data_IF_367584754819
#
_entry.id   IF_367584754819
#
_cell.length_a   1.000
_cell.length_b   1.000
_cell.length_c   1.000
_cell.angle_alpha   90.00
_cell.angle_beta   90.00
_cell.angle_gamma   90.00
#
_symmetry.space_group_name_H-M   'P 1'
#
loop_
_entity.id
_entity.type
_entity.pdbx_description
1 polymer ?
#
# COMPACT_ATOMS: atom_id res chain seq x y z
N UNK A 1 42.48 20.06 48.51
CA UNK A 1 40.82 20.34 48.56
C UNK A 1 40.38 19.15 47.20
N UNK A 2 39.56 18.13 47.92
CA UNK A 2 39.63 17.18 47.07
C UNK A 2 38.06 17.80 46.61
N UNK A 3 37.32 16.85 45.21
CA UNK A 3 36.55 17.00 44.65
C UNK A 3 36.14 15.07 44.98
N UNK A 4 34.65 15.06 45.16
CA UNK A 4 33.79 14.10 44.91
C UNK A 4 33.18 13.34 43.96
N UNK A 5 33.34 11.82 44.13
CA UNK A 5 32.96 10.58 43.14
C UNK A 5 31.50 10.78 42.28
N UNK A 6 31.77 10.50 40.75
CA UNK A 6 30.56 10.50 40.23
C UNK A 6 29.77 8.97 40.21
N UNK A 7 28.70 9.25 40.83
CA UNK A 7 28.04 7.84 40.36
C UNK A 7 27.39 7.90 39.42
N UNK A 8 27.76 6.65 39.02
CA UNK A 8 26.77 6.30 37.94
C UNK A 8 25.61 5.37 38.12
N UNK A 9 24.52 6.09 37.22
CA UNK A 9 22.88 5.49 37.58
C UNK A 9 22.76 5.03 36.08
N UNK A 10 21.82 3.24 36.39
CA UNK A 10 21.46 2.21 35.33
C UNK A 10 20.29 3.04 35.08
N UNK A 11 19.66 3.31 33.53
CA UNK A 11 18.23 3.18 33.38
C UNK A 11 18.42 5.18 32.36
N UNK A 12 18.98 5.40 31.57
CA UNK A 12 19.38 6.44 30.63
C UNK A 12 17.68 6.65 30.37
N UNK A 13 17.29 7.98 31.53
CA UNK A 13 16.27 9.18 30.44
C UNK A 13 16.61 10.17 30.81
N UNK A 14 16.67 11.09 29.84
CA UNK A 14 16.78 12.30 30.27
C UNK A 14 15.68 13.33 30.29
N UNK A 15 15.49 13.53 31.70
CA UNK A 15 14.38 14.94 32.18
C UNK A 15 14.95 16.04 31.89
N UNK A 16 14.35 16.87 31.11
CA UNK A 16 14.49 18.33 30.71
C UNK A 16 13.96 18.91 31.78
N UNK A 17 14.27 20.07 32.57
CA UNK A 17 13.38 21.02 33.04
C UNK A 17 13.67 22.32 32.26
N UNK A 18 12.67 22.85 32.54
CA UNK A 18 12.40 24.04 31.83
C UNK A 18 11.57 24.77 32.55
N UNK A 19 11.87 25.83 32.95
CA UNK A 19 10.49 26.65 34.25
C UNK A 19 10.21 27.91 32.99
N UNK A 20 8.67 28.26 33.38
CA UNK A 20 7.75 29.22 32.89
C UNK A 20 7.23 29.28 32.14
N UNK A 21 6.40 29.12 31.88
CA UNK A 21 5.24 30.06 31.15
C UNK A 21 3.91 29.11 31.38
N UNK A 22 2.68 29.58 32.08
CA UNK A 22 1.50 29.05 31.95
C UNK A 22 0.95 29.41 31.13
N UNK A 23 0.36 28.38 30.13
CA UNK A 23 -0.59 28.53 29.20
C UNK A 23 -1.50 27.14 29.17
N UNK A 24 -2.83 26.67 29.51
CA UNK A 24 -3.32 25.40 29.47
C UNK A 24 -3.91 25.23 27.81
N UNK A 25 -3.00 24.15 27.51
CA UNK A 25 -3.13 23.86 25.91
C UNK A 25 -3.85 22.05 26.37
N UNK A 26 -5.76 22.72 26.45
CA UNK A 26 -6.03 20.96 26.42
C UNK A 26 -6.11 20.16 24.69
N UNK A 27 -5.20 18.82 24.61
CA UNK A 27 -5.46 18.13 23.78
C UNK A 27 -6.79 17.83 23.21
N UNK A 28 -7.11 18.38 22.24
CA UNK A 28 -8.43 17.37 21.19
C UNK A 28 -8.19 16.01 20.34
N UNK A 29 -8.44 15.48 20.94
CA UNK A 29 -8.19 14.03 19.34
C UNK A 29 -8.78 14.74 17.60
N UNK A 30 -8.21 14.30 16.97
CA UNK A 30 -8.66 14.52 14.91
C UNK A 30 -9.45 13.23 14.98
N UNK A 31 -10.81 12.83 15.37
CA UNK A 31 -11.58 12.13 14.51
C UNK A 31 -13.04 12.59 14.95
N UNK A 32 -13.21 13.74 14.41
CA UNK A 32 -14.56 14.14 14.07
C UNK A 32 -14.70 13.92 12.45
N UNK A 33 -15.64 12.66 12.45
CA UNK A 33 -15.98 13.21 11.06
C UNK A 33 -17.69 13.95 10.81
N UNK A 34 -17.58 15.14 10.26
CA UNK A 34 -18.43 15.85 10.04
C UNK A 34 -19.16 14.76 9.18
N UNK A 35 -20.88 14.71 9.47
CA UNK A 35 -21.92 14.34 8.65
C UNK A 35 -22.69 15.80 8.74
N UNK A 36 -23.02 16.11 7.17
CA UNK A 36 -23.70 17.42 7.12
C UNK A 36 -25.33 16.96 7.54
N UNK A 37 -25.90 17.59 8.19
CA UNK A 37 -27.56 17.50 8.11
C UNK A 37 -27.81 18.27 6.75
N UNK A 38 -28.89 17.75 5.73
CA UNK A 38 -29.97 18.13 4.70
C UNK A 38 -30.99 17.71 5.05
N UNK A 39 -32.06 18.78 5.68
CA UNK A 39 -33.27 18.49 5.87
C UNK A 39 -34.13 18.03 4.30
N UNK A 40 -35.17 17.23 5.19
CA UNK A 40 -36.46 16.88 3.87
C UNK A 40 -37.55 15.99 4.76
N UNK A 41 -38.66 16.80 4.82
CA UNK A 41 -40.09 16.56 5.61
C UNK A 41 -40.13 14.78 5.05
N UNK A 42 -41.56 14.49 6.06
CA UNK A 42 -42.32 13.24 5.88
C UNK A 42 -42.91 13.13 7.00
N UNK A 43 -44.16 13.52 7.98
CA UNK A 43 -44.75 13.59 8.90
C UNK A 43 -44.97 11.65 8.97
N UNK A 44 -45.10 10.97 10.20
CA UNK A 44 -45.88 10.40 10.88
C UNK A 44 -45.59 11.16 12.37
N UNK A 45 -46.73 11.20 13.10
CA UNK A 45 -46.83 11.59 14.97
C UNK A 45 -47.40 10.19 15.03
N UNK A 46 -46.61 9.26 15.40
CA UNK A 46 -46.75 8.79 16.87
C UNK A 46 -46.37 8.91 18.56
N UNK A 47 -47.11 9.70 19.03
CA UNK A 47 -46.66 10.31 20.21
C UNK A 47 -46.53 8.85 21.47
N UNK A 48 -45.80 8.75 21.87
CA UNK A 48 -46.16 7.92 23.34
C UNK A 48 -44.85 7.56 23.98
N UNK A 49 -45.08 8.73 25.38
CA UNK A 49 -43.94 8.79 26.03
C UNK A 49 -43.66 7.73 27.04
N UNK A 50 -42.54 6.81 27.14
CA UNK A 50 -41.98 6.17 28.04
C UNK A 50 -41.02 6.96 29.28
N UNK A 51 -40.79 8.22 29.44
CA UNK A 51 -40.44 9.05 30.38
C UNK A 51 -39.99 8.06 31.86
N UNK A 52 -38.71 7.59 31.96
CA UNK A 52 -38.44 7.47 33.44
C UNK A 52 -38.50 6.56 34.17
N UNK A 53 -37.66 5.15 34.06
CA UNK A 53 -37.13 4.36 34.98
C UNK A 53 -35.82 3.38 34.97
N UNK A 54 -35.22 4.15 36.15
CA UNK A 54 -33.88 3.65 36.50
C UNK A 54 -33.72 2.32 36.34
N UNK A 55 -32.21 2.01 35.48
CA UNK A 55 -31.65 0.43 35.62
C UNK A 55 -31.01 0.54 36.87
N UNK A 56 -31.74 -0.51 37.64
CA UNK A 56 -31.53 -1.50 38.65
C UNK A 56 -31.66 -2.92 38.40
N UNK A 57 -30.71 -3.94 38.51
CA UNK A 57 -29.93 -4.91 37.89
C UNK A 57 -30.92 -6.16 38.87
N UNK A 58 -31.45 -7.15 38.33
CA UNK A 58 -32.11 -7.94 38.68
C UNK A 58 -31.64 -9.19 38.61
N UNK A 59 -31.36 -9.91 39.87
CA UNK A 59 -30.72 -11.32 39.27
C UNK A 59 -32.28 -11.62 40.05
N UNK A 60 -32.17 -12.71 39.66
CA UNK A 60 -33.35 -13.94 39.97
C UNK A 60 -34.79 -13.31 40.44
N UNK A 61 -35.89 -13.68 39.26
CA UNK A 61 -37.23 -13.64 39.93
C UNK A 61 -38.12 -13.03 38.49
N UNK A 62 -38.61 -14.21 37.99
CA UNK A 62 -39.51 -14.35 36.41
C UNK A 62 -41.00 -13.67 37.34
N UNK A 63 -41.44 -12.80 36.19
CA UNK A 63 -42.59 -12.23 36.22
C UNK A 63 -43.08 -13.46 35.13
N UNK A 64 -43.98 -14.36 35.80
CA UNK A 64 -44.50 -15.20 35.06
C UNK A 64 -46.22 -14.60 35.09
N UNK A 65 -46.46 -13.70 33.76
CA UNK A 65 -47.87 -13.39 33.08
C UNK A 65 -48.19 -14.92 32.48
N UNK A 66 -49.76 -14.74 32.94
CA UNK A 66 -49.91 -16.35 32.39
C UNK A 66 -50.21 -16.22 30.78
N UNK A 67 -49.83 -16.85 29.59
CA UNK A 67 -50.18 -16.66 28.46
C UNK A 67 -50.67 -18.19 28.37
N UNK A 68 -51.78 -18.20 27.96
CA UNK A 68 -52.58 -18.46 27.56
C UNK A 68 -52.27 -19.88 26.09
N UNK A 69 -51.90 -20.82 25.80
CA UNK A 69 -51.35 -21.20 24.69
C UNK A 69 -52.69 -21.66 23.87
N UNK A 70 -52.85 -20.63 22.86
CA UNK A 70 -53.57 -21.16 21.90
C UNK A 70 -52.95 -22.43 20.63
N UNK A 71 -53.36 -23.04 21.22
CA UNK A 71 -53.59 -24.31 19.76
C UNK A 71 -53.74 -23.63 18.65
N UNK A 72 -52.96 -23.31 18.38
CA UNK A 72 -52.79 -22.84 16.68
C UNK A 72 -53.57 -23.75 15.58
N UNK A 73 -54.15 -23.83 14.56
CA UNK A 73 -54.41 -24.54 13.44
C UNK A 73 -53.44 -25.77 13.20
N UNK A 74 -54.14 -26.56 14.01
CA UNK A 74 -53.24 -28.20 12.94
C UNK A 74 -52.60 -27.62 11.43
N UNK A 75 -51.31 -27.06 11.51
CA UNK A 75 -50.58 -26.97 10.21
C UNK A 75 -50.75 -28.68 9.35
N UNK A 76 -51.57 -28.30 8.37
CA UNK A 76 -51.94 -29.31 7.58
C UNK A 76 -50.55 -29.64 7.23
N UNK A 77 -49.91 -30.85 7.02
CA UNK A 77 -48.50 -31.26 6.67
C UNK A 77 -48.89 -31.49 4.98
N UNK A 78 -48.75 -30.14 4.39
CA UNK A 78 -48.47 -29.84 2.74
C UNK A 78 -47.73 -30.47 2.38
N UNK A 79 -47.44 -32.00 2.12
CA UNK A 79 -46.13 -32.34 1.60
C UNK A 79 -44.78 -31.31 0.80
N UNK A 80 -44.42 -31.01 1.32
CA UNK A 80 -43.08 -30.05 0.67
C UNK A 80 -42.25 -30.73 -0.42
N UNK A 81 -43.04 -30.85 -1.32
CA UNK A 81 -42.20 -31.26 -2.69
C UNK A 81 -40.48 -31.22 -2.57
N UNK A 82 -39.83 -32.35 -2.79
CA UNK A 82 -38.36 -31.61 -1.96
C UNK A 82 -37.90 -31.37 -3.40
N UNK A 83 -37.49 -30.39 -3.39
CA UNK A 83 -36.37 -30.19 -4.90
C UNK A 83 -35.74 -31.42 -4.76
N UNK A 84 -35.80 -31.91 -5.88
CA UNK A 84 -34.37 -33.22 -6.59
C UNK A 84 -33.14 -31.70 -6.45
N UNK A 85 -32.15 -32.53 -5.54
CA UNK A 85 -31.22 -31.41 -6.12
C UNK A 85 -30.51 -32.18 -6.99
N UNK A 86 -30.31 -31.31 -8.27
CA UNK A 86 -29.89 -31.27 -9.79
C UNK A 86 -28.22 -31.45 -9.10
N UNK A 87 -27.83 -32.59 -9.62
CA UNK A 87 -26.37 -32.51 -8.71
C UNK A 87 -25.57 -32.75 -10.49
N UNK A 88 -24.57 -31.71 -10.51
CA UNK A 88 -23.18 -31.81 -12.12
C UNK A 88 -22.71 -33.71 -12.31
N UNK A 89 -23.15 -33.85 -13.40
CA UNK A 89 -22.61 -35.01 -13.96
C UNK A 89 -21.08 -34.81 -13.90
N UNK A 90 -20.56 -36.41 -13.56
CA UNK A 90 -18.71 -36.13 -14.10
C UNK A 90 -18.42 -36.14 -15.23
N UNK A 91 -19.22 -36.29 -15.95
CA UNK A 91 -18.78 -36.23 -17.74
C UNK A 91 -19.02 -34.65 -18.30
N UNK A 92 -20.03 -33.99 -17.35
CA UNK A 92 -20.13 -32.68 -17.53
C UNK A 92 -18.77 -31.34 -16.55
N UNK A 93 -18.30 -32.26 -15.44
CA UNK A 93 -17.29 -31.75 -14.97
C UNK A 93 -15.80 -32.20 -15.70
N UNK A 94 -15.82 -33.14 -16.60
CA UNK A 94 -14.49 -33.30 -17.11
C UNK A 94 -14.61 -32.70 -18.34
N UNK A 95 -15.60 -32.17 -19.31
CA UNK A 95 -15.41 -31.45 -20.33
C UNK A 95 -15.35 -29.86 -19.74
N UNK A 96 -16.12 -29.52 -18.82
CA UNK A 96 -15.64 -27.88 -18.07
C UNK A 96 -14.04 -27.49 -18.23
N UNK A 97 -13.36 -28.74 -16.93
CA UNK A 97 -12.57 -28.92 -16.94
C UNK A 97 -11.04 -28.57 -18.02
N UNK A 98 -11.26 -29.68 -18.94
CA UNK A 98 -10.63 -30.05 -20.34
C UNK A 98 -10.62 -27.97 -21.15
N UNK A 99 -12.14 -27.44 -20.97
CA UNK A 99 -11.68 -26.13 -21.71
C UNK A 99 -11.41 -25.13 -21.25
N UNK A 100 -11.00 -25.18 -19.63
CA UNK A 100 -10.41 -24.21 -18.71
C UNK A 100 -8.89 -24.34 -18.91
N UNK A 101 -8.74 -25.74 -18.86
CA UNK A 101 -7.16 -25.96 -19.27
C UNK A 101 -6.88 -24.83 -20.21
N UNK A 102 -7.46 -25.47 -21.72
CA UNK A 102 -6.89 -24.97 -23.13
C UNK A 102 -7.12 -23.05 -23.00
N UNK A 103 -8.35 -23.12 -22.39
CA UNK A 103 -8.21 -21.29 -22.21
C UNK A 103 -7.55 -21.00 -21.04
N UNK A 104 -6.67 -21.26 -20.07
CA UNK A 104 -5.82 -21.38 -19.02
C UNK A 104 -4.01 -20.78 -19.97
N UNK A 105 -4.22 -22.03 -20.86
CA UNK A 105 -2.67 -22.21 -21.61
C UNK A 105 -2.63 -20.64 -22.54
N UNK A 106 -3.28 -20.25 -23.17
CA UNK A 106 -3.11 -19.36 -24.05
C UNK A 106 -3.39 -17.83 -22.92
N UNK A 107 -4.48 -17.57 -21.76
CA UNK A 107 -4.47 -16.74 -20.94
C UNK A 107 -3.14 -16.32 -20.03
N UNK A 108 -2.48 -17.40 -19.31
CA UNK A 108 -1.89 -16.90 -18.37
C UNK A 108 -0.09 -16.24 -18.92
N UNK A 109 0.45 -16.91 -20.13
CA UNK A 109 1.38 -16.22 -20.76
C UNK A 109 1.08 -14.60 -20.88
N UNK A 110 0.20 -14.44 -21.44
CA UNK A 110 -0.49 -12.88 -21.96
C UNK A 110 -0.33 -12.03 -20.66
N UNK A 111 -1.50 -13.22 -19.51
CA UNK A 111 -1.65 -12.15 -18.24
C UNK A 111 -0.73 -11.70 -17.31
N UNK A 112 0.64 -12.73 -17.56
CA UNK A 112 1.68 -12.25 -16.89
C UNK A 112 2.51 -11.52 -17.24
N UNK A 113 2.48 -11.41 -18.44
CA UNK A 113 3.00 -10.04 -19.30
C UNK A 113 2.42 -8.76 -19.30
N UNK A 114 1.30 -8.80 -18.95
CA UNK A 114 0.02 -7.45 -18.77
C UNK A 114 0.68 -7.17 -17.38
N UNK A 115 0.98 -8.33 -16.65
CA UNK A 115 1.23 -7.46 -14.86
C UNK A 115 2.57 -7.26 -14.94
N UNK A 116 3.91 -7.93 -15.60
CA UNK A 116 5.28 -7.60 -15.77
C UNK A 116 4.94 -5.77 -16.11
N UNK A 117 4.44 -5.55 -17.42
CA UNK A 117 4.42 -3.99 -17.77
C UNK A 117 4.00 -2.89 -16.98
N UNK A 118 2.97 -3.36 -15.93
CA UNK A 118 2.69 -2.83 -14.96
C UNK A 118 3.60 -2.40 -14.05
N UNK A 119 4.52 -3.01 -13.31
CA UNK A 119 5.56 -3.36 -12.65
C UNK A 119 6.91 -2.69 -13.21
N UNK A 120 7.06 -2.55 -14.66
CA UNK A 120 7.90 -2.00 -15.19
C UNK A 120 7.88 -0.46 -15.32
N UNK A 121 6.55 0.39 -15.41
CA UNK A 121 6.32 1.55 -15.10
C UNK A 121 6.60 2.00 -13.69
N UNK A 122 6.38 1.10 -12.77
CA UNK A 122 6.96 1.50 -11.49
C UNK A 122 8.59 1.98 -11.48
N UNK A 123 9.58 1.51 -11.87
CA UNK A 123 10.81 1.40 -12.42
C UNK A 123 11.12 3.02 -12.86
N UNK A 124 10.23 2.91 -13.64
CA UNK A 124 10.51 4.56 -14.57
C UNK A 124 10.18 5.52 -13.95
N UNK A 125 8.48 5.56 -13.34
CA UNK A 125 8.23 6.38 -12.41
C UNK A 125 9.46 6.91 -11.08
N UNK A 126 9.78 5.81 -10.68
CA UNK A 126 10.43 5.84 -9.64
C UNK A 126 12.16 6.90 -10.03
N UNK A 127 12.71 6.32 -11.26
CA UNK A 127 13.60 7.22 -11.90
C UNK A 127 13.11 9.03 -12.38
N UNK A 128 12.03 8.97 -13.16
CA UNK A 128 11.46 9.77 -12.81
C UNK A 128 11.17 11.29 -12.20
N UNK A 129 10.83 10.71 -10.89
CA UNK A 129 10.93 11.09 -9.45
C UNK A 129 12.05 11.71 -8.89
N UNK A 130 13.13 9.98 -9.03
CA UNK A 130 14.66 11.08 -8.41
C UNK A 130 15.35 11.51 -9.18
N UNK A 131 14.96 11.57 -10.72
CA UNK A 131 15.74 12.66 -11.47
C UNK A 131 15.30 14.19 -10.55
N UNK A 132 14.15 14.40 -10.45
CA UNK A 132 13.55 15.44 -10.08
C UNK A 132 14.39 15.99 -8.50
N UNK A 133 14.21 14.64 -7.58
CA UNK A 133 15.18 14.91 -6.46
C UNK A 133 16.51 15.37 -6.85
N UNK A 134 17.18 14.59 -7.77
CA UNK A 134 18.64 14.93 -7.80
C UNK A 134 18.89 16.43 -8.47
N UNK A 135 18.10 17.32 -9.02
CA UNK A 135 18.16 18.63 -9.79
C UNK A 135 18.23 19.43 -8.82
N UNK A 136 16.93 18.72 -7.86
CA UNK A 136 17.07 19.77 -6.79
C UNK A 136 17.97 19.75 -5.86
N UNK A 137 18.65 18.66 -5.86
CA UNK A 137 19.83 18.38 -5.01
C UNK A 137 20.95 19.01 -5.60
N UNK A 138 21.35 19.12 -6.62
CA UNK A 138 21.95 19.99 -7.70
C UNK A 138 21.98 21.91 -7.76
N UNK A 139 20.91 21.90 -7.37
CA UNK A 139 20.18 23.37 -6.75
C UNK A 139 20.95 23.86 -5.50
N UNK A 140 20.90 23.21 -4.45
CA UNK A 140 21.21 22.99 -2.93
C UNK A 140 22.18 23.17 -3.77
N UNK A 141 23.32 21.99 -4.05
CA UNK A 141 25.10 21.94 -3.33
C UNK A 141 25.46 22.16 -4.72
N UNK A 142 25.28 22.35 -5.76
CA UNK A 142 26.26 22.37 -7.06
C UNK A 142 26.48 21.41 -7.52
N UNK A 143 26.51 20.32 -6.61
CA UNK A 143 27.29 19.05 -7.32
C UNK A 143 26.19 18.07 -7.23
N UNK A 144 26.25 16.76 -8.07
CA UNK A 144 25.30 15.29 -7.77
C UNK A 144 25.78 14.78 -6.34
N UNK A 145 27.09 15.02 -6.25
CA UNK A 145 28.41 13.68 -5.79
C UNK A 145 27.82 14.14 -4.21
N UNK A 146 28.67 13.37 -3.10
CA UNK A 146 28.69 13.80 -1.63
C UNK A 146 29.59 14.77 -1.47
N UNK A 147 28.61 16.23 -0.76
CA UNK A 147 29.09 17.63 0.11
C UNK A 147 29.22 17.42 1.34
N UNK A 148 30.85 18.01 2.12
CA UNK A 148 30.07 18.23 3.70
C UNK A 148 28.42 17.58 4.39
N UNK A 149 28.86 16.08 4.37
CA UNK A 149 27.92 15.13 4.67
C UNK A 149 26.80 15.11 4.07
N UNK A 150 26.19 16.08 2.86
CA UNK A 150 25.26 15.71 2.29
C UNK A 150 25.24 14.68 1.63
N UNK A 151 24.17 14.21 1.31
CA UNK A 151 24.08 12.72 0.59
C UNK A 151 22.94 12.60 -0.38
N UNK A 152 23.40 12.57 -1.65
CA UNK A 152 22.63 12.91 -3.00
C UNK A 152 20.94 11.30 -2.98
N UNK A 153 19.95 12.07 -3.10
CA UNK A 153 18.66 11.29 -2.75
C UNK A 153 18.45 9.97 -3.45
N UNK A 154 19.44 9.57 -4.02
CA UNK A 154 19.90 8.01 -5.14
C UNK A 154 20.60 7.18 -3.97
N UNK A 155 20.77 7.34 -3.42
CA UNK A 155 22.21 6.89 -2.25
C UNK A 155 20.98 6.36 -0.92
N UNK A 156 21.07 4.96 -0.60
CA UNK A 156 20.14 4.78 0.44
C UNK A 156 21.00 5.06 1.58
N UNK A 157 20.32 5.40 2.90
CA UNK A 157 20.61 5.63 4.07
C UNK A 157 19.60 5.52 4.86
N UNK A 158 20.01 5.02 6.53
CA UNK A 158 19.30 5.17 7.53
C UNK A 158 17.88 5.49 7.36
N UNK A 159 16.67 5.33 7.25
CA UNK A 159 15.37 6.10 7.32
C UNK A 159 15.20 6.53 5.66
N UNK A 160 15.97 6.57 4.48
CA UNK A 160 15.37 6.42 3.14
C UNK A 160 15.62 5.23 2.17
N UNK A 161 15.14 4.48 2.10
CA UNK A 161 14.60 3.35 0.94
C UNK A 161 14.52 3.57 -0.36
N UNK A 162 15.20 3.64 -1.09
CA UNK A 162 15.51 4.32 -2.77
C UNK A 162 14.96 2.54 -3.49
N UNK A 163 13.50 1.86 -2.94
CA UNK A 163 13.09 1.34 -3.46
C UNK A 163 11.34 1.50 -4.07
N UNK A 164 11.28 1.19 -5.36
CA UNK A 164 9.79 1.28 -5.83
C UNK A 164 9.07 0.19 -6.69
N UNK A 165 8.65 0.17 -5.64
CA UNK A 165 8.29 -1.68 -6.24
C UNK A 165 8.49 -2.78 -6.16
N UNK A 166 9.26 -3.37 -7.37
CA UNK A 166 9.95 -4.64 -7.06
C UNK A 166 11.51 -3.83 -7.91
N UNK A 167 11.59 -3.18 -7.78
CA UNK A 167 12.72 -2.03 -8.65
C UNK A 167 13.74 -1.15 -7.21
N UNK A 168 15.34 -1.48 -7.16
CA UNK A 168 16.03 -0.71 -6.91
C UNK A 168 16.79 0.11 -6.96
N UNK A 169 16.35 1.19 -6.94
CA UNK A 169 17.28 2.67 -7.29
C UNK A 169 18.84 3.05 -6.89
N UNK A 170 19.52 3.50 -7.54
CA UNK A 170 20.81 3.67 -7.29
C UNK A 170 21.47 4.51 -8.04
N UNK A 171 22.40 5.14 -8.11
CA UNK A 171 23.09 6.30 -8.64
C UNK A 171 24.89 6.22 -9.00
N UNK A 172 25.32 6.30 -10.33
CA UNK A 172 26.50 5.98 -10.07
C UNK A 172 27.26 7.23 -11.43
N UNK A 173 28.56 8.07 -10.59
CA UNK A 173 29.55 7.87 -9.76
C UNK A 173 29.12 8.62 -8.49
N UNK A 174 29.23 7.66 -7.30
CA UNK A 174 29.24 8.31 -6.01
C UNK A 174 30.53 8.51 -5.29
N UNK A 175 30.90 9.96 -5.78
CA UNK A 175 32.69 10.60 -5.42
C UNK A 175 32.21 11.49 -4.21
N UNK A 176 33.29 11.94 -3.73
CA UNK A 176 33.29 13.42 -3.50
C UNK A 176 34.35 14.45 -3.88
N UNK A 177 34.43 14.02 -5.11
CA UNK A 177 35.02 15.01 -6.62
C UNK A 177 34.56 16.17 -6.87
N UNK A 178 33.15 16.44 -6.35
CA UNK A 178 32.08 17.33 -7.03
C UNK A 178 31.80 17.08 -8.40
N UNK A 179 31.25 16.05 -8.98
CA UNK A 179 31.05 15.87 -9.97
C UNK A 179 29.78 16.58 -10.48
N UNK A 180 29.77 16.93 -11.88
CA UNK A 180 28.39 17.33 -12.58
C UNK A 180 27.29 16.26 -13.19
N UNK A 181 27.50 15.24 -13.10
CA UNK A 181 27.68 13.98 -13.93
C UNK A 181 27.40 13.03 -13.39
N UNK A 182 25.89 12.08 -13.37
CA UNK A 182 25.54 10.94 -12.52
C UNK A 182 24.71 10.49 -14.24
N UNK A 183 24.87 8.95 -13.44
CA UNK A 183 23.74 7.71 -13.77
C UNK A 183 22.59 7.38 -13.15
N UNK A 184 21.43 7.43 -13.01
CA UNK A 184 20.21 6.53 -12.10
C UNK A 184 20.39 5.69 -12.90
N UNK A 185 19.92 4.06 -11.92
CA UNK A 185 20.10 3.09 -12.92
C UNK A 185 18.52 2.57 -11.45
N UNK A 186 17.74 2.23 -12.31
CA UNK A 186 16.74 0.89 -11.45
C UNK A 186 16.93 -0.62 -12.26
N UNK A 187 17.59 -1.37 -11.18
CA UNK A 187 17.33 -2.76 -11.18
C UNK A 187 16.27 -3.23 -10.66
N UNK A 188 15.84 -4.00 -11.53
CA UNK A 188 14.57 -4.80 -10.78
C UNK A 188 14.88 -6.38 -10.41
N UNK A 189 13.79 -7.02 -9.20
CA UNK A 189 13.79 -8.31 -8.53
C UNK A 189 12.56 -9.02 -8.92
N UNK A 190 12.94 -10.06 -8.53
CA UNK A 190 11.42 -10.66 -8.35
C UNK A 190 11.07 -10.73 -10.07
N UNK A 191 9.61 -10.79 -9.89
CA UNK A 191 8.80 -10.78 -11.31
C UNK A 191 9.81 -9.84 -12.62
N UNK A 192 10.87 -8.63 -12.11
CA UNK A 192 11.01 -7.77 -13.11
C UNK A 192 12.33 -7.73 -12.88
N UNK A 193 12.90 -9.28 -12.52
CA UNK A 193 14.26 -9.28 -12.68
C UNK A 193 15.02 -9.40 -14.02
N UNK A 194 16.40 -9.00 -14.42
CA UNK A 194 16.76 -8.75 -15.79
C UNK A 194 16.27 -7.77 -16.52
N UNK A 195 15.55 -6.89 -15.84
CA UNK A 195 15.27 -5.80 -16.48
C UNK A 195 15.85 -4.46 -15.39
N UNK A 196 17.20 -3.50 -15.77
CA UNK A 196 17.60 -2.56 -15.72
C UNK A 196 17.56 -1.21 -16.42
N UNK A 197 16.42 -0.51 -16.17
CA UNK A 197 16.60 0.93 -16.73
C UNK A 197 17.10 2.06 -15.79
N UNK A 198 17.95 2.86 -17.43
CA UNK A 198 19.13 3.53 -16.40
C UNK A 198 18.68 5.14 -17.34
N UNK A 199 19.14 6.43 -16.89
CA UNK A 199 19.22 7.96 -16.86
C UNK A 199 19.65 8.55 -16.52
N UNK A 200 20.56 9.29 -17.51
CA UNK A 200 21.68 10.52 -17.09
C UNK A 200 21.02 11.58 -16.96
N UNK A 201 21.77 12.53 -16.39
CA UNK A 201 21.75 14.29 -16.37
C UNK A 201 21.55 14.60 -17.62
N UNK A 202 21.66 14.35 -18.76
CA UNK A 202 21.30 14.83 -19.81
C UNK A 202 19.98 13.94 -20.24
N UNK A 203 19.21 13.17 -19.95
CA UNK A 203 17.81 12.76 -20.07
C UNK A 203 17.97 11.72 -21.13
N UNK A 204 19.44 11.28 -21.48
CA UNK A 204 19.05 10.03 -22.19
C UNK A 204 19.07 8.42 -21.58
N UNK A 205 17.98 7.68 -21.53
CA UNK A 205 17.51 6.83 -21.20
C UNK A 205 17.82 5.47 -21.57
N UNK A 206 18.00 4.60 -20.92
CA UNK A 206 18.52 3.24 -21.21
C UNK A 206 17.69 2.00 -20.96
N UNK A 207 17.81 0.88 -21.55
CA UNK A 207 17.23 -0.42 -20.54
C UNK A 207 18.08 -1.58 -21.30
N UNK A 208 19.38 -1.61 -20.34
CA UNK A 208 19.59 -3.27 -20.64
C UNK A 208 18.68 -4.31 -19.88
N UNK A 209 18.54 -5.39 -20.93
CA UNK A 209 17.66 -6.71 -20.63
C UNK A 209 18.72 -7.90 -20.73
N UNK A 210 18.46 -8.87 -19.20
CA UNK A 210 19.60 -9.81 -19.13
C UNK A 210 18.16 -11.09 -18.99
N UNK A 211 18.62 -12.25 -19.74
CA UNK A 211 17.56 -13.38 -19.13
C UNK A 211 16.36 -13.70 -19.43
N UNK A 212 15.91 -12.72 -20.20
CA UNK A 212 14.26 -12.54 -20.47
C UNK A 212 14.06 -12.88 -22.07
N UNK A 213 13.19 -13.97 -22.31
CA UNK A 213 13.14 -14.11 -23.90
C UNK A 213 12.03 -13.33 -24.13
N UNK A 214 11.84 -12.62 -25.64
CA UNK A 214 11.12 -12.19 -26.32
C UNK A 214 11.24 -10.82 -25.92
N UNK A 215 12.00 -10.18 -25.53
CA UNK A 215 12.66 -8.84 -24.88
C UNK A 215 13.77 -8.78 -25.30
N UNK A 216 13.93 -7.16 -25.73
CA UNK A 216 14.78 -6.28 -26.18
C UNK A 216 15.26 -5.63 -25.49
N UNK A 217 16.60 -4.99 -25.41
CA UNK A 217 17.45 -3.85 -24.58
C UNK A 217 17.34 -2.89 -25.73
N UNK A 218 17.68 -1.66 -25.50
CA UNK A 218 17.62 -0.26 -26.17
C UNK A 218 18.32 1.01 -25.56
N UNK A 219 19.38 1.30 -25.77
CA UNK A 219 20.46 2.21 -25.06
C UNK A 219 19.66 3.61 -25.52
N UNK A 220 18.46 4.25 -26.14
CA UNK A 220 18.10 5.43 -26.50
C UNK A 220 16.88 5.53 -25.75
N UNK A 221 16.29 4.44 -24.80
CA UNK A 221 14.47 4.65 -24.59
C UNK A 221 14.53 3.32 -23.36
N UNK A 222 12.90 3.68 -22.68
CA UNK A 222 13.03 2.64 -21.52
C UNK A 222 11.75 2.12 -22.52
N UNK A 223 12.28 0.64 -22.46
CA UNK A 223 11.49 -0.84 -22.78
C UNK A 223 10.73 -1.20 -21.82
N UNK A 224 9.69 -0.66 -22.00
CA UNK A 224 8.16 -0.92 -21.45
C UNK A 224 6.77 -2.17 -22.24
N UNK A 225 7.55 -2.49 -23.35
CA UNK A 225 6.65 -2.99 -24.20
C UNK A 225 7.32 -4.26 -24.71
N UNK A 226 6.77 -5.53 -24.71
CA UNK A 226 7.66 -6.79 -25.99
C UNK A 226 7.54 -6.53 -27.12
N UNK A 227 8.67 -6.68 -27.55
CA UNK A 227 9.00 -5.80 -29.09
C UNK A 227 9.02 -4.73 -29.45
N UNK A 228 9.06 -4.09 -28.35
CA UNK A 228 9.67 -2.18 -28.56
C UNK A 228 10.63 -2.04 -29.64
N UNK A 229 10.67 -1.70 -30.64
CA UNK A 229 11.74 -1.58 -31.34
C UNK A 229 12.65 0.11 -30.67
N UNK A 230 13.96 0.13 -30.67
CA UNK A 230 14.83 1.02 -30.41
C UNK A 230 15.19 2.02 -31.35
N UNK A 231 14.78 3.46 -31.02
CA UNK A 231 14.47 4.68 -31.78
C UNK A 231 15.98 4.37 -32.61
N UNK A 232 16.06 5.07 -33.81
CA UNK A 232 16.93 5.33 -34.26
C UNK A 232 17.30 6.41 -34.30
#
# INVERSE_FOLDING_TARGET
>A
MGEPPRAFTPFGRQVFFVPGTDNAMQTQPLNAVRQQDARGHGRKRFREECLGASWQQLDDGVCATGVAVRTGPSFDRRHAKGHRTAGFTLIEVMITVAIVAILAALALPSYRDYVLRGQLVDGTNGLAAMRADMERYYQDNRTYDKVNGFVPPCVSTAGRTNIVGTFQLSCAPISTDKSTTYTLQAVGSGPTAGFTFTVDQLGVQGTTITGVSGWSGCDKAWVTKRGMLCPT
#
